data_IF_631141976437
#
_entry.id   IF_631141976437
#
_cell.length_a   1.000
_cell.length_b   1.000
_cell.length_c   1.000
_cell.angle_alpha   90.00
_cell.angle_beta   90.00
_cell.angle_gamma   90.00
#
_symmetry.space_group_name_H-M   'P 1'
#
loop_
_entity.id
_entity.type
_entity.pdbx_description
1 polymer ?
#
# COMPACT_ATOMS: atom_id res chain seq x y z
N UNK A 1 5.90 2.75 20.16
CA UNK A 1 4.61 1.71 19.38
C UNK A 1 5.38 1.31 18.37
N UNK A 2 6.44 0.18 18.82
CA UNK A 2 6.98 -0.23 17.39
C UNK A 2 6.30 -1.37 17.68
N UNK A 3 5.28 -1.97 16.63
CA UNK A 3 4.16 -3.00 16.18
C UNK A 3 5.17 -4.06 15.02
N UNK A 4 5.17 -5.07 15.35
CA UNK A 4 5.88 -6.41 14.80
C UNK A 4 5.47 -6.08 12.96
N UNK A 5 5.88 -5.47 12.39
CA UNK A 5 5.70 -5.34 11.11
C UNK A 5 7.02 -5.80 10.15
N UNK A 6 7.98 -6.67 10.92
CA UNK A 6 9.30 -6.96 10.41
C UNK A 6 9.65 -7.30 9.58
N UNK A 7 8.70 -8.04 9.18
CA UNK A 7 8.99 -8.48 7.59
C UNK A 7 8.32 -8.03 6.68
N UNK A 8 7.78 -7.02 6.54
CA UNK A 8 6.82 -6.19 5.48
C UNK A 8 7.05 -4.55 6.16
N UNK A 9 7.55 -3.86 4.60
CA UNK A 9 7.94 -2.33 4.81
C UNK A 9 6.78 -1.91 5.46
N UNK A 10 6.68 -0.36 6.76
CA UNK A 10 6.18 0.44 6.91
C UNK A 10 4.97 0.88 6.46
N UNK A 11 5.36 0.97 5.04
CA UNK A 11 4.09 1.49 3.69
C UNK A 11 4.25 0.95 2.32
N UNK A 12 3.40 0.21 2.22
CA UNK A 12 3.45 -0.37 0.86
C UNK A 12 3.86 1.11 -0.55
N UNK A 13 3.97 1.98 -0.31
CA UNK A 13 4.40 3.16 -1.11
C UNK A 13 5.15 2.88 -2.05
N UNK A 14 5.50 3.15 -2.77
CA UNK A 14 6.96 3.56 -4.00
C UNK A 14 7.56 4.67 -4.47
N UNK A 15 6.59 5.50 -4.03
CA UNK A 15 6.36 6.99 -4.54
C UNK A 15 6.06 7.58 -5.33
N UNK A 16 5.22 6.45 -6.49
CA UNK A 16 4.61 7.08 -7.44
C UNK A 16 2.71 6.66 -7.32
N UNK A 17 2.33 7.94 -7.57
CA UNK A 17 1.08 8.12 -6.75
C UNK A 17 0.04 8.54 -8.20
N UNK A 18 -0.96 7.87 -8.53
CA UNK A 18 -2.07 7.91 -9.70
C UNK A 18 -3.57 8.30 -9.16
N UNK A 19 -3.73 8.58 -7.76
CA UNK A 19 -5.02 8.55 -6.74
C UNK A 19 -5.70 10.29 -7.17
N UNK A 20 -4.81 11.26 -8.30
CA UNK A 20 -5.00 12.42 -8.85
C UNK A 20 -6.52 11.57 -9.83
N UNK A 21 -5.99 10.26 -10.43
CA UNK A 21 -7.03 10.33 -11.88
C UNK A 21 -7.88 9.01 -12.14
N UNK A 22 -6.82 8.01 -10.96
CA UNK A 22 -7.56 6.75 -10.77
C UNK A 22 -8.07 6.19 -9.25
N UNK A 23 -9.18 5.61 -8.95
CA UNK A 23 -9.34 5.51 -8.27
C UNK A 23 -8.85 4.33 -6.79
N UNK A 24 -8.04 3.60 -7.42
CA UNK A 24 -6.64 2.61 -7.06
C UNK A 24 -5.41 3.07 -7.57
N UNK A 25 -4.60 3.31 -6.40
CA UNK A 25 -3.29 4.09 -7.02
C UNK A 25 -2.05 2.48 -7.56
N UNK A 26 -2.18 3.07 -9.20
CA UNK A 26 -1.03 2.40 -10.04
C UNK A 26 0.24 1.40 -9.20
N UNK A 27 0.50 2.46 -8.22
CA UNK A 27 2.11 2.40 -7.83
C UNK A 27 1.96 1.21 -6.35
N UNK A 28 1.43 1.73 -5.23
CA UNK A 28 0.95 0.98 -4.50
C UNK A 28 -0.12 -0.07 -3.89
N UNK A 29 -1.20 0.15 -5.00
CA UNK A 29 -2.72 -0.78 -4.82
C UNK A 29 -3.78 -0.29 -3.70
N UNK A 30 -3.46 0.61 -3.17
CA UNK A 30 -4.04 1.64 -2.09
C UNK A 30 -5.23 2.97 -3.33
N UNK A 31 -6.26 2.66 -2.15
CA UNK A 31 -7.17 3.90 -2.68
C UNK A 31 -6.74 5.35 -2.07
N UNK A 32 -7.45 6.57 -2.50
CA UNK A 32 -7.17 7.92 -2.02
C UNK A 32 -7.02 8.21 -0.42
N UNK A 33 -8.24 7.46 -0.38
CA UNK A 33 -8.62 7.77 1.77
C UNK A 33 -7.27 7.01 2.42
N UNK A 34 -7.13 5.70 1.70
CA UNK A 34 -5.89 4.85 2.54
C UNK A 34 -5.09 5.50 2.45
N UNK A 35 -4.22 6.11 1.06
CA UNK A 35 -3.13 6.56 0.92
C UNK A 35 -3.24 8.07 1.82
N UNK A 36 -3.93 8.67 1.68
CA UNK A 36 -3.93 10.31 2.97
C UNK A 36 -4.28 9.74 4.25
N UNK A 37 -4.84 8.65 5.16
CA UNK A 37 -4.98 8.53 6.53
C UNK A 37 -4.35 7.31 7.04
N UNK A 38 -3.14 6.90 6.24
CA UNK A 38 -2.30 5.96 6.19
C UNK A 38 -1.69 5.80 7.75
N UNK A 39 -1.46 6.97 8.35
CA UNK A 39 -0.67 7.01 9.54
C UNK A 39 -1.29 7.31 10.75
N UNK A 40 -2.92 7.12 10.18
CA UNK A 40 -4.21 7.41 11.32
C UNK A 40 -4.58 5.89 11.38
N UNK A 41 -3.94 4.93 10.67
CA UNK A 41 -4.43 3.41 10.22
C UNK A 41 -4.03 2.96 11.34
N UNK A 42 -4.89 1.71 12.49
CA UNK A 42 -4.53 1.11 13.43
C UNK A 42 -3.54 -0.28 12.42
N UNK A 43 -3.19 -1.29 13.25
CA UNK A 43 -2.07 -1.96 12.83
C UNK A 43 -3.49 -2.82 12.29
N UNK A 44 -4.00 -3.06 12.76
CA UNK A 44 -4.99 -4.05 11.74
C UNK A 44 -5.79 -3.77 10.55
N UNK A 45 -6.43 -2.44 10.44
CA UNK A 45 -6.56 -1.80 9.09
C UNK A 45 -5.10 -1.77 8.02
N UNK A 46 -3.99 -1.51 8.84
CA UNK A 46 -2.89 -1.56 7.84
C UNK A 46 -2.60 -2.98 7.15
N UNK A 47 -2.96 -4.33 8.38
CA UNK A 47 -2.60 -5.49 8.02
C UNK A 47 -3.84 -6.03 6.73
N UNK A 48 -5.01 -5.71 7.29
CA UNK A 48 -6.20 -5.56 6.26
C UNK A 48 -5.85 -5.07 4.75
N UNK A 49 -5.30 -4.29 4.65
CA UNK A 49 -5.19 -3.01 3.26
C UNK A 49 -3.57 -3.88 2.58
N UNK A 50 -2.90 -4.50 3.88
CA UNK A 50 -1.41 -5.45 3.13
C UNK A 50 -2.08 -6.61 2.65
N UNK A 51 -2.60 -6.74 3.23
CA UNK A 51 -3.83 -8.50 2.47
C UNK A 51 -4.30 -8.22 0.97
N UNK A 52 -5.22 -7.12 1.14
CA UNK A 52 -5.84 -7.45 0.11
C UNK A 52 -4.76 -6.63 -1.24
N UNK A 53 -3.92 -5.35 -0.97
CA UNK A 53 -3.29 -5.23 -2.24
C UNK A 53 -2.27 -6.12 -2.42
N UNK A 54 -1.56 -7.12 -1.52
CA UNK A 54 -1.08 -8.19 -2.12
C UNK A 54 -1.57 -9.36 -3.02
N UNK A 55 -2.80 -9.80 -2.61
CA UNK A 55 -3.73 -10.25 -2.87
C UNK A 55 -3.96 -10.02 -4.37
N UNK A 56 -3.86 -9.21 -4.85
CA UNK A 56 -4.76 -8.16 -5.75
C UNK A 56 -3.38 -8.11 -6.75
N UNK A 57 -2.08 -7.45 -6.29
CA UNK A 57 -1.16 -7.66 -7.43
C UNK A 57 -1.11 -6.96 -8.23
N UNK A 58 -1.55 -6.17 -8.73
CA UNK A 58 -1.88 -5.58 -9.67
C UNK A 58 -1.65 -4.28 -9.69
N UNK A 59 -0.27 -3.32 -8.35
CA UNK A 59 -0.11 -2.24 -8.53
C UNK A 59 1.47 -2.50 -9.37
N UNK A 60 2.28 -1.60 -9.73
CA UNK A 60 3.57 -1.79 -10.03
C UNK A 60 4.49 -1.99 -8.76
N UNK A 61 4.29 -1.88 -7.56
CA UNK A 61 5.07 -2.61 -6.30
C UNK A 61 5.39 -3.96 -6.59
N UNK A 62 3.87 -4.59 -6.78
CA UNK A 62 4.05 -6.47 -7.40
C UNK A 62 4.53 -6.65 -8.44
N UNK A 63 4.77 -5.94 -9.34
CA UNK A 63 5.30 -6.24 -10.65
C UNK A 63 6.77 -6.55 -10.80
N UNK A 64 7.83 -7.30 -10.55
CA UNK A 64 9.19 -7.37 -10.75
C UNK A 64 9.91 -6.68 -11.26
N UNK A 65 10.69 -6.05 -10.33
CA UNK A 65 12.37 -5.36 -10.53
C UNK A 65 12.81 -5.83 -11.54
N UNK A 66 12.84 -5.72 -12.97
CA UNK A 66 13.33 -5.85 -13.85
C UNK A 66 13.64 -4.69 -14.52
N UNK A 67 14.58 -3.87 -13.86
CA UNK A 67 15.41 -2.76 -14.47
C UNK A 67 16.92 -2.97 -13.97
#
# INVERSE_FOLDING_TARGET
MSSNLHDLPDSPCIGVCSTLFDEVCKGCGRTAGEVSNWVFLTDDEKRAIWARITREGTAMRFRNDHL
#
